data_IF_639285189485
#
_entry.id   IF_639285189485
#
_cell.length_a   1.000
_cell.length_b   1.000
_cell.length_c   1.000
_cell.angle_alpha   90.00
_cell.angle_beta   90.00
_cell.angle_gamma   90.00
#
_symmetry.space_group_name_H-M   'P 1'
#
loop_
_entity.id
_entity.type
_entity.pdbx_description
1 polymer ?
#
# COMPACT_ATOMS: atom_id res chain seq x y z
N UNK A 1 -1.44 7.16 4.69
CA UNK A 1 -2.41 8.36 3.42
C UNK A 1 -3.64 8.04 4.23
N UNK A 2 -4.63 9.12 3.59
CA UNK A 2 -6.15 8.84 4.72
C UNK A 2 -6.99 8.29 3.32
N UNK A 3 -7.93 7.82 3.94
CA UNK A 3 -8.70 7.47 3.07
C UNK A 3 -10.05 8.13 1.94
N UNK A 4 -9.73 9.39 2.11
CA UNK A 4 -10.22 10.68 1.57
C UNK A 4 -9.57 10.85 0.39
N UNK A 5 -8.25 10.95 0.63
CA UNK A 5 -6.76 11.12 -0.28
C UNK A 5 -7.20 9.70 -1.67
N UNK A 6 -7.43 8.19 -1.30
CA UNK A 6 -7.15 7.40 -1.86
C UNK A 6 -8.64 7.23 -2.66
N UNK A 7 -10.04 7.34 -2.08
CA UNK A 7 -10.56 8.02 -2.90
C UNK A 7 -10.98 8.94 -3.90
N UNK A 8 -10.00 9.86 -3.81
CA UNK A 8 -9.84 10.88 -5.34
C UNK A 8 -9.15 10.38 -6.21
N UNK A 9 -8.27 8.98 -5.78
CA UNK A 9 -7.04 8.27 -6.59
C UNK A 9 -8.26 8.02 -8.09
N UNK A 10 -7.98 8.16 -9.61
CA UNK A 10 -8.82 7.37 -10.87
C UNK A 10 -8.18 5.77 -10.35
N UNK A 11 -9.05 4.65 -11.00
CA UNK A 11 -9.33 3.40 -10.43
C UNK A 11 -7.74 2.89 -11.37
N UNK A 12 -7.24 3.34 -12.72
CA UNK A 12 -6.17 3.01 -13.23
C UNK A 12 -4.76 3.29 -12.55
N UNK A 13 -4.68 4.63 -11.81
CA UNK A 13 -3.02 5.19 -10.87
C UNK A 13 -3.65 4.41 -9.55
N UNK A 14 -4.86 4.02 -9.06
CA UNK A 14 -4.85 3.49 -8.30
C UNK A 14 -4.19 1.70 -7.70
N UNK A 15 -4.52 1.40 -8.71
CA UNK A 15 -3.95 0.01 -9.71
C UNK A 15 -2.62 0.22 -9.64
N UNK A 16 -1.74 1.14 -10.30
CA UNK A 16 -0.39 0.91 -10.15
C UNK A 16 0.25 1.27 -8.85
N UNK A 17 -0.18 2.33 -8.13
CA UNK A 17 0.15 2.72 -6.79
C UNK A 17 0.21 1.25 -5.92
N UNK A 18 -1.03 0.57 -6.27
CA UNK A 18 -0.81 -0.91 -4.91
C UNK A 18 0.45 -1.47 -5.33
N UNK A 19 0.34 -1.62 -6.75
CA UNK A 19 1.31 -2.72 -7.20
C UNK A 19 2.67 -1.78 -6.85
N UNK A 20 3.13 -0.82 -7.15
CA UNK A 20 4.38 0.07 -6.86
C UNK A 20 4.83 -0.38 -5.10
N UNK A 21 3.56 -0.14 -4.19
CA UNK A 21 3.36 -0.03 -3.20
C UNK A 21 4.00 -1.22 -2.27
N UNK A 22 2.76 -2.87 -3.03
CA UNK A 22 3.56 -3.72 -2.81
C UNK A 22 4.71 -4.11 -2.87
N UNK A 23 5.48 -3.38 -4.03
CA UNK A 23 6.97 -3.93 -4.20
C UNK A 23 7.76 -3.73 -3.07
N UNK A 24 7.59 -2.27 -3.25
CA UNK A 24 8.20 -1.12 -2.13
C UNK A 24 8.34 -1.91 -0.82
N UNK A 25 7.07 -2.65 -0.59
CA UNK A 25 6.60 -3.32 1.01
C UNK A 25 7.53 -4.31 1.02
N UNK A 26 7.56 -5.24 -0.21
CA UNK A 26 8.37 -6.30 0.11
C UNK A 26 9.89 -6.24 -0.15
N UNK A 27 10.32 -5.29 -0.95
CA UNK A 27 12.06 -4.23 -0.23
C UNK A 27 12.30 -4.16 0.87
N UNK A 28 11.11 -3.63 1.94
CA UNK A 28 11.24 -3.25 2.89
C UNK A 28 11.44 -4.74 3.88
N UNK A 29 10.64 -5.42 4.04
CA UNK A 29 10.85 -6.75 4.48
C UNK A 29 11.89 -7.43 4.65
N UNK A 30 12.68 -7.54 3.43
CA UNK A 30 13.51 -8.00 2.89
C UNK A 30 15.53 -7.13 3.34
N UNK A 31 15.32 -5.71 3.56
CA UNK A 31 15.79 -5.11 4.20
C UNK A 31 16.01 -5.11 5.50
N UNK A 32 14.80 -5.37 5.99
CA UNK A 32 14.52 -5.76 7.61
C UNK A 32 15.25 -6.54 7.99
N UNK A 33 15.35 -7.82 6.67
CA UNK A 33 15.99 -9.15 7.50
C UNK A 33 17.38 -8.94 7.49
N UNK A 34 17.71 -8.29 6.64
CA UNK A 34 19.13 -8.19 6.64
C UNK A 34 19.64 -6.96 7.75
N UNK A 35 19.08 -6.25 7.74
CA UNK A 35 19.66 -5.16 8.65
C UNK A 35 18.39 -4.97 9.98
N UNK A 36 17.85 -5.70 11.13
CA UNK A 36 16.99 -5.65 11.84
C UNK A 36 17.00 -4.16 12.95
N UNK A 37 18.08 -2.69 12.70
CA UNK A 37 18.08 -1.63 13.07
C UNK A 37 17.32 -0.78 12.12
N UNK A 38 16.90 -1.51 11.17
CA UNK A 38 15.75 -0.30 10.14
C UNK A 38 14.43 -0.08 10.58
N UNK A 39 13.79 0.66 10.15
CA UNK A 39 12.53 1.48 11.32
C UNK A 39 11.15 0.36 10.54
N UNK A 40 10.74 -0.17 11.83
CA UNK A 40 9.59 -1.31 11.85
C UNK A 40 8.33 -0.12 11.52
N UNK A 41 8.16 0.46 11.91
CA UNK A 41 7.38 1.83 11.83
C UNK A 41 6.57 2.02 11.05
N UNK A 42 7.77 2.05 9.28
CA UNK A 42 8.09 2.48 8.40
C UNK A 42 6.98 1.44 7.74
N UNK A 43 7.18 0.45 8.32
CA UNK A 43 6.78 -1.65 7.31
C UNK A 43 5.44 -1.36 7.95
N UNK A 44 4.89 -0.86 8.99
CA UNK A 44 3.67 -1.32 9.52
C UNK A 44 2.86 -0.39 8.80
N UNK A 45 3.15 1.51 8.33
CA UNK A 45 2.58 2.72 7.40
C UNK A 45 2.76 1.84 6.29
N UNK A 46 3.77 1.05 5.51
CA UNK A 46 3.30 1.29 4.28
C UNK A 46 2.45 0.14 4.22
N UNK A 47 2.32 -1.42 4.84
CA UNK A 47 1.41 -2.20 5.11
C UNK A 47 0.03 -1.58 4.95
N UNK A 48 -0.41 -1.05 6.18
CA UNK A 48 -1.42 -0.11 6.08
C UNK A 48 -2.28 0.41 5.27
N UNK A 49 -1.35 1.57 4.49
CA UNK A 49 -1.62 2.23 3.17
C UNK A 49 -1.94 0.92 2.11
N UNK A 50 -1.48 0.21 2.59
CA UNK A 50 -1.85 -0.91 0.97
C UNK A 50 -3.13 -1.76 1.46
N UNK A 51 -3.04 -1.89 2.57
CA UNK A 51 -4.88 -2.62 2.67
C UNK A 51 -5.38 -1.63 2.43
N UNK A 52 -5.44 -0.38 2.82
CA UNK A 52 -6.51 0.75 2.39
C UNK A 52 -6.78 0.60 0.85
N UNK A 53 -5.65 1.05 0.33
CA UNK A 53 -5.48 0.98 -1.38
C UNK A 53 -6.29 -0.25 -2.06
N UNK A 54 -6.16 -1.57 -1.31
CA UNK A 54 -6.66 -2.69 -1.64
C UNK A 54 -8.29 -2.52 -1.61
N UNK A 55 -8.31 -2.69 -0.29
CA UNK A 55 -10.30 -2.33 0.20
C UNK A 55 -10.53 -1.44 -0.53
N UNK A 56 -10.40 -0.17 -1.07
CA UNK A 56 -11.31 0.44 -2.18
C UNK A 56 -10.91 0.36 -3.29
N UNK A 57 -10.08 -0.59 -4.22
CA UNK A 57 -10.37 -1.39 -5.18
C UNK A 57 -11.21 -2.30 -5.23
N UNK A 58 -11.33 -2.83 -4.12
CA UNK A 58 -12.12 -3.88 -3.78
C UNK A 58 -13.62 -3.55 -4.32
N UNK A 59 -13.60 -2.35 -3.10
CA UNK A 59 -15.19 -1.68 -3.37
C UNK A 59 -15.72 -1.50 -4.86
N UNK A 60 -14.66 -0.63 -5.24
CA UNK A 60 -14.66 -0.07 -6.66
C UNK A 60 -15.65 -1.32 -7.70
N UNK A 61 -15.20 -2.26 -7.62
CA UNK A 61 -15.24 -3.72 -8.34
C UNK A 61 -16.76 -4.32 -7.80
N UNK A 62 -16.92 -4.16 -6.75
CA UNK A 62 -17.96 -4.54 -5.95
C UNK A 62 -19.29 -3.95 -6.31
N UNK A 63 -18.92 -2.69 -7.22
CA UNK A 63 -19.94 -1.50 -6.95
C UNK A 63 -20.13 -1.48 -8.44
N UNK A 64 -19.45 -1.81 -9.17
CA UNK A 64 -19.79 -1.58 -11.24
C UNK A 64 -21.41 -1.75 -11.26
#
# INVERSE_FOLDING_TARGET
MKSAEIREIPTNELKEKVSTAQSEYEQMLLNHAVSPLANSASIKAARRDIARMKTELRQRELNK
#
